data_IF_723760371155
#
_entry.id   IF_723760371155
#
_cell.length_a   1.000
_cell.length_b   1.000
_cell.length_c   1.000
_cell.angle_alpha   90.00
_cell.angle_beta   90.00
_cell.angle_gamma   90.00
#
_symmetry.space_group_name_H-M   'P 1'
#
loop_
_entity.id
_entity.type
_entity.pdbx_description
1 polymer ?
#
# COMPACT_ATOMS: atom_id res chain seq x y z
N UNK A 1 13.28 8.88 -0.14
CA UNK A 1 14.20 8.50 -1.26
C UNK A 1 13.74 8.94 -2.61
N UNK A 2 12.23 8.54 -3.06
CA UNK A 2 11.26 9.35 -4.44
C UNK A 2 11.02 10.32 -3.69
N UNK A 3 10.98 10.80 -2.72
CA UNK A 3 10.86 12.66 -2.58
C UNK A 3 11.86 13.31 -2.91
N UNK A 4 13.26 12.68 -3.46
CA UNK A 4 14.62 13.55 -4.17
C UNK A 4 14.03 13.78 -5.29
N UNK A 5 13.73 12.23 -6.16
CA UNK A 5 13.69 12.74 -7.58
C UNK A 5 12.97 14.05 -7.96
N UNK A 6 11.61 14.11 -7.18
CA UNK A 6 11.13 15.03 -7.22
C UNK A 6 11.27 16.57 -6.49
N UNK A 7 11.86 16.45 -5.48
CA UNK A 7 12.40 17.71 -4.83
C UNK A 7 13.45 18.41 -5.91
N UNK A 8 14.18 17.55 -6.26
CA UNK A 8 15.29 17.81 -7.03
C UNK A 8 15.15 17.89 -8.80
N UNK A 9 13.34 17.33 -9.27
CA UNK A 9 13.72 17.20 -10.10
C UNK A 9 14.19 16.48 -11.31
N UNK A 10 15.07 15.73 -10.62
CA UNK A 10 16.32 14.96 -11.66
C UNK A 10 15.75 14.01 -12.62
N UNK A 11 16.35 14.84 -13.93
CA UNK A 11 15.82 14.08 -15.05
C UNK A 11 16.63 12.84 -15.90
N UNK A 12 17.91 12.98 -15.53
CA UNK A 12 18.35 11.23 -15.68
C UNK A 12 18.69 10.69 -14.34
N UNK A 13 19.25 9.48 -14.78
CA UNK A 13 19.31 7.89 -14.17
C UNK A 13 20.79 7.87 -12.94
N UNK A 14 21.33 9.03 -14.01
CA UNK A 14 22.98 8.90 -13.65
C UNK A 14 23.45 9.81 -12.56
N UNK A 15 22.20 11.03 -12.87
CA UNK A 15 22.38 12.17 -11.70
C UNK A 15 21.58 11.72 -10.21
N UNK A 16 20.53 10.47 -10.88
CA UNK A 16 20.37 10.15 -9.80
C UNK A 16 21.24 8.95 -8.73
N UNK A 17 21.80 8.09 -9.63
CA UNK A 17 23.08 7.42 -9.25
C UNK A 17 23.86 8.11 -8.37
N UNK A 18 24.67 9.34 -8.45
CA UNK A 18 26.37 10.44 -8.27
C UNK A 18 25.33 10.90 -6.90
N UNK A 19 24.27 11.06 -6.94
CA UNK A 19 23.66 11.57 -5.57
C UNK A 19 23.47 10.49 -4.66
N UNK A 20 23.43 9.69 -4.94
CA UNK A 20 23.88 7.90 -3.98
C UNK A 20 25.35 7.56 -3.74
N UNK A 21 26.13 8.48 -4.43
CA UNK A 21 27.61 8.36 -4.08
C UNK A 21 28.05 7.19 -5.39
N UNK A 22 27.09 6.69 -6.34
CA UNK A 22 27.17 5.55 -6.93
C UNK A 22 28.34 6.19 -8.07
N UNK A 23 29.27 6.47 -8.29
CA UNK A 23 30.77 7.34 -9.57
C UNK A 23 30.49 6.27 -10.46
N UNK A 24 31.27 7.04 -11.66
CA UNK A 24 30.89 6.41 -13.54
C UNK A 24 31.91 5.36 -13.32
N UNK A 25 32.82 4.38 -12.33
CA UNK A 25 33.47 3.47 -12.57
C UNK A 25 32.44 2.31 -12.04
N UNK A 26 31.66 2.59 -11.36
CA UNK A 26 30.41 1.37 -11.03
C UNK A 26 29.21 1.14 -11.98
N UNK A 27 29.04 1.92 -12.47
CA UNK A 27 27.88 2.53 -13.50
C UNK A 27 28.50 1.91 -14.50
N UNK A 28 29.55 1.94 -14.97
CA UNK A 28 30.09 1.29 -16.29
C UNK A 28 30.70 -0.39 -16.24
N UNK A 29 30.45 -1.00 -15.23
CA UNK A 29 30.90 -2.47 -15.63
C UNK A 29 29.88 -2.87 -16.25
N UNK A 30 30.49 -3.26 -17.30
CA UNK A 30 29.75 -4.38 -18.44
C UNK A 30 28.99 -5.24 -17.50
N UNK A 31 29.43 -5.72 -16.65
CA UNK A 31 29.03 -6.54 -15.80
C UNK A 31 27.44 -6.57 -15.68
N UNK A 32 26.53 -7.46 -16.98
CA UNK A 32 25.27 -7.63 -16.35
C UNK A 32 24.44 -7.77 -15.21
N UNK A 33 25.21 -7.93 -14.15
CA UNK A 33 24.86 -8.06 -12.80
C UNK A 33 25.06 -6.91 -11.85
N UNK A 34 23.84 -5.74 -12.01
CA UNK A 34 23.77 -4.69 -11.69
C UNK A 34 23.86 -5.03 -10.11
N UNK A 35 24.47 -3.75 -9.20
CA UNK A 35 24.37 -4.29 -8.03
C UNK A 35 22.61 -3.50 -7.02
N UNK A 36 22.55 -4.72 -6.03
CA UNK A 36 21.42 -4.65 -5.61
C UNK A 36 20.89 -3.06 -5.29
N UNK A 37 22.02 -2.11 -5.03
CA UNK A 37 21.46 -0.50 -5.00
C UNK A 37 21.08 -0.17 -5.81
N UNK A 38 21.73 -0.18 -7.08
CA UNK A 38 21.76 0.47 -8.10
C UNK A 38 20.16 -0.33 -8.75
N UNK A 39 19.65 -1.39 -8.84
CA UNK A 39 18.12 -1.62 -8.96
C UNK A 39 17.50 -1.33 -8.50
N UNK A 40 17.13 -1.17 -6.95
CA UNK A 40 16.87 -0.18 -6.08
C UNK A 40 16.44 1.46 -6.56
N UNK A 41 17.68 1.79 -6.88
CA UNK A 41 17.77 3.24 -7.05
C UNK A 41 16.66 3.19 -8.78
N UNK A 42 16.93 2.42 -9.77
CA UNK A 42 16.31 2.26 -11.00
C UNK A 42 14.63 2.32 -10.60
N UNK A 43 14.47 0.95 -9.81
CA UNK A 43 13.16 0.75 -9.62
C UNK A 43 12.19 2.41 -8.57
N UNK A 44 13.32 3.40 -8.17
CA UNK A 44 12.82 4.57 -7.33
C UNK A 44 12.72 5.41 -8.53
N UNK A 45 13.44 5.71 -9.82
CA UNK A 45 13.41 6.30 -10.48
C UNK A 45 12.62 6.00 -11.97
N UNK A 46 11.97 4.50 -11.97
CA UNK A 46 11.35 4.55 -12.95
C UNK A 46 9.83 4.53 -12.22
N UNK A 47 9.85 4.15 -11.32
CA UNK A 47 8.30 4.37 -10.01
C UNK A 47 8.14 6.05 -10.70
N UNK A 48 9.07 6.76 -10.38
CA UNK A 48 8.79 8.26 -10.71
C UNK A 48 8.41 8.94 -11.88
N UNK A 49 8.89 8.07 -13.01
CA UNK A 49 8.12 8.29 -14.21
C UNK A 49 7.47 7.85 -15.58
N UNK A 50 7.18 5.80 -14.63
CA UNK A 50 6.33 5.44 -15.45
C UNK A 50 5.24 5.10 -14.29
N UNK A 51 3.43 4.44 -14.82
CA UNK A 51 2.58 4.35 -14.37
C UNK A 51 2.78 2.90 -13.80
N UNK A 52 1.73 2.96 -12.70
CA UNK A 52 2.15 1.52 -12.14
C UNK A 52 2.62 0.17 -12.42
N UNK A 53 1.64 -0.24 -13.41
CA UNK A 53 1.81 -1.58 -13.90
C UNK A 53 3.04 -1.61 -14.96
N UNK A 54 3.62 -0.70 -15.82
CA UNK A 54 4.69 -0.96 -16.32
C UNK A 54 5.90 -0.81 -15.47
N UNK A 55 5.62 -0.12 -14.10
CA UNK A 55 6.51 -0.14 -13.23
C UNK A 55 6.86 -1.37 -12.45
N UNK A 56 5.88 -2.41 -12.49
CA UNK A 56 5.77 -3.56 -11.52
C UNK A 56 6.33 -4.20 -12.60
N UNK A 57 6.28 -4.20 -14.15
CA UNK A 57 6.57 -5.14 -15.06
C UNK A 57 8.27 -4.67 -15.34
N UNK A 58 8.74 -3.97 -14.62
CA UNK A 58 10.21 -3.21 -14.83
C UNK A 58 10.22 -2.83 -16.72
N UNK A 59 9.64 -1.63 -17.03
CA UNK A 59 9.14 -1.51 -18.24
C UNK A 59 8.21 -2.35 -19.66
N UNK A 60 7.88 -3.69 -18.91
CA UNK A 60 7.39 -4.33 -19.59
C UNK A 60 5.95 -4.57 -19.43
N UNK A 61 5.18 -5.03 -20.21
CA UNK A 61 3.81 -4.88 -19.52
C UNK A 61 3.49 -6.43 -18.55
N UNK A 62 3.13 -6.50 -17.48
CA UNK A 62 2.72 -7.16 -16.47
C UNK A 62 2.32 -8.25 -17.45
N UNK A 63 2.31 -9.89 -17.25
CA UNK A 63 1.73 -10.54 -18.04
C UNK A 63 0.04 -10.80 -17.12
N UNK A 64 -0.86 -10.65 -18.26
CA UNK A 64 -2.07 -10.60 -18.08
C UNK A 64 -2.68 -11.43 -17.03
N UNK A 65 -2.43 -12.98 -17.02
CA UNK A 65 -2.97 -14.13 -16.33
C UNK A 65 -2.15 -13.60 -14.79
N UNK A 66 -0.92 -13.20 -14.46
CA UNK A 66 -0.17 -12.18 -13.27
C UNK A 66 -0.64 -11.47 -12.63
N UNK A 67 -1.52 -10.48 -13.42
CA UNK A 67 -2.21 -9.72 -12.98
C UNK A 67 -3.70 -9.78 -12.50
N UNK A 68 -3.99 -10.60 -13.16
CA UNK A 68 -5.78 -10.93 -12.67
C UNK A 68 -5.39 -12.07 -11.48
N UNK A 69 -4.81 -12.93 -11.83
CA UNK A 69 -4.42 -13.96 -10.46
C UNK A 69 -3.70 -12.63 -8.96
N UNK A 70 -3.65 -11.67 -9.16
CA UNK A 70 -2.65 -10.98 -8.24
C UNK A 70 -4.16 -9.99 -7.99
N UNK A 71 -5.05 -9.53 -9.07
CA UNK A 71 -6.44 -8.82 -8.88
C UNK A 71 -7.03 -10.05 -7.81
N UNK A 72 -7.40 -11.37 -7.92
CA UNK A 72 -7.89 -11.75 -7.59
C UNK A 72 -7.96 -11.88 -5.89
N UNK A 73 -6.58 -12.41 -6.24
CA UNK A 73 -6.10 -12.31 -4.75
C UNK A 73 -6.29 -10.59 -3.44
N UNK A 74 -6.30 -9.73 -4.27
CA UNK A 74 -6.27 -8.44 -3.60
C UNK A 74 -7.82 -8.59 -3.40
N UNK A 75 -8.99 -8.72 -4.05
CA UNK A 75 -10.14 -8.91 -3.82
C UNK A 75 -10.78 -9.68 -2.59
N UNK A 76 -10.54 -10.94 -2.79
CA UNK A 76 -10.34 -11.77 -1.58
C UNK A 76 -9.65 -11.28 -0.10
N UNK A 77 -8.25 -10.62 0.05
CA UNK A 77 -8.28 -10.31 1.00
C UNK A 77 -8.65 -8.76 1.35
N UNK A 78 -9.05 -8.21 0.32
CA UNK A 78 -9.91 -6.72 0.89
C UNK A 78 -11.89 -6.85 0.70
N UNK A 79 -11.95 -8.27 0.75
CA UNK A 79 -13.43 -8.56 1.33
C UNK A 79 -14.11 -8.06 2.67
N UNK A 80 -15.15 -7.07 2.37
CA UNK A 80 -15.86 -6.23 3.74
C UNK A 80 -15.51 -7.25 4.93
N UNK A 81 -15.03 -7.23 6.00
CA UNK A 81 -14.95 -7.84 7.13
C UNK A 81 -16.00 -7.02 8.30
N UNK A 82 -16.79 -7.73 8.93
CA UNK A 82 -17.15 -7.48 10.47
C UNK A 82 -16.18 -7.15 11.74
N UNK A 83 -16.64 -5.59 12.01
CA UNK A 83 -16.48 -5.00 13.40
C UNK A 83 -15.82 -6.35 14.82
N UNK A 84 -14.63 -6.80 14.89
CA UNK A 84 -14.94 -7.01 16.59
C UNK A 84 -14.74 -6.38 17.26
N UNK A 85 -15.79 -6.00 18.46
CA UNK A 85 -15.82 -5.58 19.32
C UNK A 85 -15.10 -6.23 20.11
N UNK A 86 -14.29 -4.87 21.53
CA UNK A 86 -13.95 -5.57 22.43
C UNK A 86 -15.00 -6.59 23.72
N UNK A 87 -14.24 -7.31 24.54
CA UNK A 87 -14.89 -8.23 25.34
C UNK A 87 -15.38 -6.93 26.57
N UNK A 88 -16.58 -7.14 26.98
CA UNK A 88 -17.24 -6.46 28.22
C UNK A 88 -16.16 -6.36 29.56
N UNK A 89 -15.47 -7.18 30.04
CA UNK A 89 -14.15 -7.06 31.00
C UNK A 89 -13.00 -6.27 30.84
N UNK A 90 -13.00 -5.70 29.38
CA UNK A 90 -11.73 -4.14 29.05
C UNK A 90 -12.67 -3.14 29.60
N UNK A 91 -14.01 -3.06 30.16
CA UNK A 91 -14.12 -1.35 30.33
C UNK A 91 -14.01 -1.67 32.10
N UNK A 92 -14.01 -0.04 32.78
CA UNK A 92 -13.62 -0.23 33.61
C UNK A 92 -15.22 0.33 34.61
N UNK A 93 -16.18 0.91 33.55
CA UNK A 93 -17.45 0.79 34.15
C UNK A 93 -18.45 0.13 32.81
N UNK A 94 -19.43 0.21 33.09
CA UNK A 94 -20.78 0.08 31.99
C UNK A 94 -21.06 0.91 31.04
N UNK A 95 -20.84 2.53 32.30
CA UNK A 95 -20.87 3.69 31.30
C UNK A 95 -20.05 4.11 30.34
N UNK A 96 -19.17 3.73 30.75
CA UNK A 96 -17.63 3.84 29.27
C UNK A 96 -18.20 2.65 28.39
N UNK A 97 -18.29 1.61 28.10
CA UNK A 97 -18.79 0.64 27.65
C UNK A 97 -19.86 0.84 26.54
N UNK A 98 -20.90 1.19 27.22
CA UNK A 98 -22.05 2.32 26.26
C UNK A 98 -21.50 3.17 25.86
N UNK A 99 -20.94 4.37 25.91
CA UNK A 99 -20.34 5.12 25.70
C UNK A 99 -19.31 5.04 24.12
N UNK A 100 -18.25 4.34 24.54
CA UNK A 100 -17.11 3.68 22.87
C UNK A 100 -17.96 3.02 22.15
N UNK A 101 -19.20 2.02 22.87
CA UNK A 101 -19.98 0.80 21.49
C UNK A 101 -20.72 2.18 20.84
N UNK A 102 -20.99 3.16 21.40
CA UNK A 102 -21.93 4.39 20.71
C UNK A 102 -21.08 5.30 19.34
N UNK A 103 -20.18 5.38 20.12
CA UNK A 103 -19.22 6.39 19.05
C UNK A 103 -18.36 5.75 18.63
N UNK A 104 -17.65 4.52 18.63
CA UNK A 104 -16.84 3.53 17.94
C UNK A 104 -17.64 2.91 16.83
N UNK A 105 -18.72 2.25 17.06
CA UNK A 105 -20.01 2.18 16.38
C UNK A 105 -20.29 2.90 15.05
N UNK A 106 -20.59 3.83 15.41
CA UNK A 106 -20.89 5.13 14.35
C UNK A 106 -19.89 5.66 13.80
N UNK A 107 -19.13 5.66 14.06
CA UNK A 107 -17.74 6.22 13.10
C UNK A 107 -16.91 4.91 12.36
N UNK A 108 -17.72 4.06 12.87
CA UNK A 108 -17.02 2.60 11.80
C UNK A 108 -17.90 2.39 10.81
N UNK A 109 -19.04 2.48 11.33
CA UNK A 109 -20.05 2.30 10.09
C UNK A 109 -20.50 3.02 9.52
N UNK A 110 -19.86 4.40 9.24
CA UNK A 110 -19.75 5.23 8.38
C UNK A 110 -18.42 4.94 7.59
N UNK A 111 -17.47 4.85 8.30
CA UNK A 111 -16.08 4.60 7.50
C UNK A 111 -16.15 3.17 6.42
N UNK A 112 -16.76 2.05 7.42
CA UNK A 112 -17.51 0.72 6.85
C UNK A 112 -18.59 0.86 5.78
N UNK A 113 -19.24 1.56 5.57
CA UNK A 113 -20.48 1.72 4.51
C UNK A 113 -19.59 2.30 3.07
N UNK A 114 -18.76 3.81 3.21
CA UNK A 114 -17.69 3.93 2.09
C UNK A 114 -16.83 3.07 2.18
N UNK A 115 -16.22 1.82 2.72
CA UNK A 115 -15.62 1.21 2.05
C UNK A 115 -16.27 -0.13 1.13
N UNK A 116 -17.84 -0.58 1.67
CA UNK A 116 -18.15 -1.47 1.01
C UNK A 116 -18.71 -0.95 0.18
N UNK A 117 -19.40 0.53 -0.23
CA UNK A 117 -19.51 1.47 -1.55
C UNK A 117 -18.46 0.92 -2.98
N UNK A 118 -17.19 1.44 -2.08
CA UNK A 118 -15.95 1.39 -2.99
C UNK A 118 -15.11 0.02 -3.19
N UNK A 119 -15.74 -1.40 -2.44
CA UNK A 119 -15.57 -2.66 -2.93
C UNK A 119 -16.55 -3.00 -4.20
N UNK A 120 -17.79 -2.62 -3.89
CA UNK A 120 -18.35 -3.29 -5.10
C UNK A 120 -19.07 -2.35 -6.14
N UNK A 121 -18.39 -1.12 -6.03
CA UNK A 121 -18.17 0.06 -7.04
C UNK A 121 -16.81 0.06 -8.07
N UNK A 122 -15.92 -0.42 -6.90
CA UNK A 122 -14.46 -0.22 -7.94
C UNK A 122 -13.85 -1.45 -8.24
N UNK A 123 -13.91 -2.05 -6.39
CA UNK A 123 -13.22 -3.38 -6.44
C UNK A 123 -12.99 -4.69 -7.37
N UNK A 124 -14.82 -4.83 -7.92
CA UNK A 124 -15.23 -5.33 -8.39
C UNK A 124 -15.69 -5.12 -9.49
N UNK A 125 -15.19 -3.95 -10.25
CA UNK A 125 -15.46 -3.76 -11.34
C UNK A 125 -14.69 -4.39 -12.62
N UNK A 126 -14.66 -5.17 -13.76
CA UNK A 126 -13.97 -5.93 -14.68
C UNK A 126 -12.65 -5.27 -15.00
N UNK A 127 -12.74 -3.99 -15.31
CA UNK A 127 -11.74 -2.59 -15.36
C UNK A 127 -10.79 -2.80 -14.47
N UNK A 128 -11.04 -3.30 -13.15
CA UNK A 128 -9.89 -2.31 -11.67
C UNK A 128 -8.75 -2.80 -11.96
N UNK A 129 -7.98 -1.01 -11.33
CA UNK A 129 -6.50 -1.42 -11.57
C UNK A 129 -5.85 -1.46 -10.47
N UNK A 130 -4.49 -2.10 -10.54
CA UNK A 130 -3.98 -2.29 -9.40
C UNK A 130 -3.81 -1.10 -8.32
N UNK A 131 -3.63 -0.06 -8.78
CA UNK A 131 -3.49 0.86 -8.15
C UNK A 131 -5.13 1.47 -7.61
N UNK A 132 -5.96 1.39 -7.96
CA UNK A 132 -7.33 1.55 -7.30
C UNK A 132 -7.39 0.89 -5.74
N UNK A 133 -6.71 -0.17 -5.44
CA UNK A 133 -6.15 -1.28 -4.64
C UNK A 133 -5.62 -0.34 -3.40
N UNK A 134 -4.16 0.07 -4.18
CA UNK A 134 -3.86 1.06 -3.31
C UNK A 134 -3.99 2.60 -2.67
N UNK A 135 -5.09 2.84 -3.33
CA UNK A 135 -5.77 3.89 -2.81
C UNK A 135 -7.65 4.17 -2.25
N UNK A 136 -7.48 2.57 -1.92
CA UNK A 136 -8.86 1.75 -1.20
C UNK A 136 -9.00 2.23 0.05
N UNK A 137 -10.53 3.06 0.23
CA UNK A 137 -10.56 3.62 1.75
C UNK A 137 -9.77 2.53 3.07
N UNK A 138 -9.47 3.02 4.30
CA UNK A 138 -8.83 2.11 5.15
C UNK A 138 -10.38 2.18 6.59
N UNK A 139 -10.52 0.47 6.60
CA UNK A 139 -11.46 0.71 7.64
C UNK A 139 -11.17 -0.56 8.72
N UNK A 140 -10.87 -0.23 10.37
CA UNK A 140 -10.27 -0.92 11.45
C UNK A 140 -11.44 -1.14 11.63
N UNK A 141 -11.21 -2.87 11.84
CA UNK A 141 -12.01 -4.15 11.69
C UNK A 141 -11.24 -4.56 13.65
N UNK A 142 -10.16 -4.20 14.06
CA UNK A 142 -10.35 -4.05 15.23
C UNK A 142 -9.88 -3.27 16.39
N UNK A 143 -10.24 -2.39 16.84
CA UNK A 143 -10.11 -1.36 17.99
C UNK A 143 -9.01 -1.41 18.78
N UNK A 144 -9.70 -2.92 19.14
CA UNK A 144 -8.64 -2.90 20.84
C UNK A 144 -7.06 -3.38 20.91
N UNK A 145 -6.76 -4.63 19.63
CA UNK A 145 -5.42 -5.21 19.53
C UNK A 145 -4.55 -4.55 19.78
N UNK A 146 -4.17 -2.68 19.69
CA UNK A 146 -2.88 -2.01 19.43
C UNK A 146 -2.75 -2.65 20.81
N UNK A 147 -3.19 -2.50 22.14
CA UNK A 147 -3.01 -2.09 23.19
C UNK A 147 -1.73 -3.52 23.84
N UNK A 148 -2.55 -4.77 23.14
CA UNK A 148 -1.41 -5.74 24.06
C UNK A 148 0.10 -6.19 23.35
N UNK A 149 0.61 -5.52 22.54
CA UNK A 149 1.69 -5.78 22.63
C UNK A 149 2.75 -4.65 23.08
N UNK A 150 2.75 -4.40 24.86
CA UNK A 150 3.49 -4.28 25.52
C UNK A 150 3.87 -5.00 27.07
N UNK A 151 3.47 -6.11 26.86
CA UNK A 151 4.48 -6.82 28.04
C UNK A 151 5.78 -7.76 27.38
N UNK A 152 6.55 -7.02 28.11
CA UNK A 152 7.95 -7.97 28.38
C UNK A 152 7.74 -8.42 29.66
#
# INVERSE_FOLDING_TARGET
>A
MYSLCHLYKIQRFSTLCRLYGIGYRLLCKLNHTKSSTVLRLKAIWLKAKLPFELWLGQCCPVDPYLKGRLIWKLQQAFRPKDLVVPPTSTYKSETFEYLEDMTLLRSWTEAWLKYVRWYYATALSPDVSIEDFIQAPVVTTRSFQRVKSFHF
#
